data_IF_441635220903
#
_entry.id   IF_441635220903
#
_cell.length_a   1.000
_cell.length_b   1.000
_cell.length_c   1.000
_cell.angle_alpha   90.00
_cell.angle_beta   90.00
_cell.angle_gamma   90.00
#
_symmetry.space_group_name_H-M   'P 1'
#
loop_
_entity.id
_entity.type
_entity.pdbx_description
1 polymer ?
#
# COMPACT_ATOMS: atom_id res chain seq x y z
N UNK A 1 13.06 -12.95 -4.43
CA UNK A 1 12.83 -12.51 -3.04
C UNK A 1 12.03 -11.29 -2.75
N UNK A 2 10.61 -11.56 -2.41
CA UNK A 2 9.80 -10.71 -1.92
C UNK A 2 9.43 -10.11 -0.66
N UNK A 3 10.03 -8.79 -0.84
CA UNK A 3 10.37 -8.20 1.00
C UNK A 3 8.62 -7.68 1.18
N UNK A 4 8.61 -8.08 2.63
CA UNK A 4 7.44 -8.62 3.70
C UNK A 4 7.26 -7.64 5.10
N UNK A 5 6.65 -7.88 5.33
CA UNK A 5 6.72 -6.65 6.68
C UNK A 5 6.18 -7.82 7.73
N UNK A 6 6.62 -8.30 8.76
CA UNK A 6 5.86 -9.27 9.74
C UNK A 6 4.81 -8.22 10.92
N UNK A 7 4.09 -9.01 11.49
CA UNK A 7 2.97 -8.71 12.48
C UNK A 7 3.84 -7.63 13.56
N UNK A 8 5.13 -8.07 14.06
CA UNK A 8 5.90 -7.41 15.20
C UNK A 8 6.30 -5.92 14.43
N UNK A 9 7.09 -5.82 13.28
CA UNK A 9 7.56 -4.69 12.71
C UNK A 9 5.92 -3.50 12.48
N UNK A 10 5.10 -4.13 12.03
CA UNK A 10 3.83 -3.21 12.10
C UNK A 10 3.35 -2.96 13.33
N UNK A 11 3.78 -3.34 14.53
CA UNK A 11 3.38 -3.23 15.60
C UNK A 11 4.57 -1.81 15.94
N UNK A 12 5.93 -1.97 15.99
CA UNK A 12 6.90 -1.14 16.23
C UNK A 12 6.78 -0.06 15.63
N UNK A 13 6.62 0.35 14.11
CA UNK A 13 5.84 1.39 13.16
C UNK A 13 4.58 2.08 14.09
N UNK A 14 3.86 1.42 14.34
CA UNK A 14 2.24 1.57 15.15
C UNK A 14 3.00 2.76 15.74
N UNK A 15 3.72 1.93 16.87
CA UNK A 15 3.98 2.49 18.39
C UNK A 15 4.59 4.11 18.09
N UNK A 16 5.54 3.98 17.20
CA UNK A 16 6.60 5.01 17.07
C UNK A 16 5.90 5.72 16.56
N UNK A 17 4.80 5.36 15.63
CA UNK A 17 3.82 6.75 15.13
C UNK A 17 2.99 7.43 16.38
N UNK A 18 2.55 6.50 17.18
CA UNK A 18 1.86 6.73 18.40
C UNK A 18 2.29 7.93 19.11
N UNK A 19 3.44 7.95 19.81
CA UNK A 19 4.59 8.46 20.01
C UNK A 19 4.81 9.95 19.87
N UNK A 20 4.37 10.27 18.63
CA UNK A 20 4.63 11.15 18.25
C UNK A 20 4.30 12.81 18.23
N UNK A 21 2.80 12.49 18.53
CA UNK A 21 1.74 13.85 18.54
C UNK A 21 0.73 13.49 19.52
N UNK A 22 0.18 15.27 20.11
CA UNK A 22 -1.18 14.80 20.56
C UNK A 22 -1.79 15.62 18.79
N UNK A 23 -2.92 14.74 18.73
CA UNK A 23 -4.00 15.06 17.57
C UNK A 23 -4.01 14.88 16.53
N UNK A 24 -3.68 13.45 15.84
CA UNK A 24 -3.96 13.25 14.52
C UNK A 24 -3.31 11.89 14.28
N UNK A 25 -3.29 10.75 13.50
CA UNK A 25 -2.47 9.88 13.21
C UNK A 25 -2.00 10.34 11.88
N UNK A 26 -0.78 9.59 11.31
CA UNK A 26 0.49 9.42 10.10
C UNK A 26 -0.64 9.37 9.26
N UNK A 27 -0.47 9.71 7.85
CA UNK A 27 -0.71 9.31 6.89
C UNK A 27 -0.09 8.20 6.63
N UNK A 28 0.18 7.42 5.47
CA UNK A 28 1.18 6.29 4.92
C UNK A 28 2.54 7.27 4.12
N UNK A 29 1.65 8.04 3.74
CA UNK A 29 3.24 9.08 3.16
C UNK A 29 3.87 10.26 4.12
N UNK A 30 3.07 10.15 5.42
CA UNK A 30 3.95 10.80 6.73
C UNK A 30 5.27 10.38 7.26
N UNK A 31 4.61 8.43 6.99
CA UNK A 31 5.66 7.42 7.42
C UNK A 31 6.77 7.24 6.35
N UNK A 32 6.23 7.45 5.01
CA UNK A 32 7.18 7.35 3.92
C UNK A 32 8.04 8.15 4.44
N UNK A 33 7.80 9.25 4.24
CA UNK A 33 8.41 10.43 4.16
C UNK A 33 9.61 10.75 5.79
N UNK A 34 9.05 10.32 6.74
CA UNK A 34 9.40 10.79 7.88
C UNK A 34 10.18 9.18 8.60
N UNK A 35 9.88 7.76 8.09
CA UNK A 35 10.71 7.18 8.75
C UNK A 35 11.29 6.11 7.53
N UNK A 36 10.87 5.99 6.91
CA UNK A 36 11.24 4.80 5.48
C UNK A 36 12.47 5.52 4.82
N UNK A 37 11.54 6.69 4.13
CA UNK A 37 13.12 7.11 3.51
C UNK A 37 14.46 7.51 4.44
N UNK A 38 14.55 8.01 5.42
CA UNK A 38 15.29 8.14 6.39
C UNK A 38 16.37 6.59 6.48
N UNK A 39 15.63 6.11 7.00
CA UNK A 39 16.10 4.64 7.56
C UNK A 39 16.61 3.62 5.98
N UNK A 40 16.42 4.27 5.01
CA UNK A 40 16.68 3.02 3.52
C UNK A 40 18.04 4.10 3.38
N UNK A 41 17.84 5.39 3.03
CA UNK A 41 18.74 6.04 2.06
C UNK A 41 20.08 5.44 2.02
N UNK A 42 20.66 5.57 1.11
CA UNK A 42 21.87 4.95 0.49
C UNK A 42 21.74 3.46 0.70
N UNK A 43 20.90 2.76 1.08
CA UNK A 43 21.14 1.11 1.00
C UNK A 43 20.56 0.84 -0.58
N UNK A 44 19.88 1.48 -1.10
CA UNK A 44 19.48 0.27 -2.56
C UNK A 44 18.01 -0.51 -1.80
N UNK A 45 17.83 -0.72 -0.40
CA UNK A 45 16.94 -1.70 0.01
C UNK A 45 15.39 -0.88 0.50
N UNK A 46 14.59 -1.34 -0.40
CA UNK A 46 13.19 -0.82 0.31
C UNK A 46 13.21 -1.47 1.93
N UNK A 47 12.52 -0.94 2.81
CA UNK A 47 12.83 -1.08 3.97
C UNK A 47 12.17 -2.58 4.52
N UNK A 48 11.28 -3.03 3.97
CA UNK A 48 10.87 -4.09 4.55
C UNK A 48 11.93 -5.48 4.31
N UNK A 49 13.13 -4.99 2.97
CA UNK A 49 14.20 -5.88 2.78
C UNK A 49 15.14 -5.65 4.09
N UNK A 50 15.64 -4.10 4.21
CA UNK A 50 16.51 -3.91 4.71
C UNK A 50 16.57 -4.23 6.44
N UNK A 51 14.92 -4.61 6.91
CA UNK A 51 15.15 -5.07 8.33
C UNK A 51 15.11 -6.65 8.19
N UNK A 52 14.85 -7.25 7.14
CA UNK A 52 14.72 -8.80 6.72
C UNK A 52 15.78 -9.22 6.38
N UNK A 53 16.87 -8.40 5.95
CA UNK A 53 17.94 -8.93 4.85
C UNK A 53 19.09 -10.48 5.23
N UNK A 54 19.06 -10.64 6.47
CA UNK A 54 19.72 -11.93 6.74
C UNK A 54 18.94 -13.02 6.98
N UNK A 55 17.49 -12.72 7.13
CA UNK A 55 16.61 -13.92 6.39
C UNK A 55 15.61 -13.25 5.72
N UNK A 56 15.40 -12.99 4.10
CA UNK A 56 14.36 -12.53 3.77
C UNK A 56 12.97 -13.09 3.64
N UNK A 57 11.92 -12.60 3.59
CA UNK A 57 10.50 -13.17 4.35
C UNK A 57 9.95 -13.09 2.67
N UNK A 58 9.21 -14.38 2.25
CA UNK A 58 8.46 -14.00 1.18
C UNK A 58 7.19 -13.78 1.21
N UNK A 59 6.97 -12.64 0.71
CA UNK A 59 5.05 -12.27 0.53
C UNK A 59 4.76 -13.43 -0.07
N UNK A 60 3.27 -13.86 0.55
CA UNK A 60 2.23 -14.15 -0.19
C UNK A 60 0.55 -13.51 -0.70
N UNK A 61 0.63 -12.20 0.07
CA UNK A 61 -0.14 -11.36 0.06
C UNK A 61 0.04 -9.74 -0.11
N UNK A 62 -0.67 -9.37 -1.21
CA UNK A 62 0.18 -7.73 -1.57
C UNK A 62 -1.29 -7.35 -1.21
N UNK A 63 -0.85 -6.05 -0.08
CA UNK A 63 -1.88 -4.76 0.19
C UNK A 63 -2.05 -3.82 -0.97
N UNK A 64 -2.47 -3.34 -1.37
CA UNK A 64 -3.33 -2.30 -1.98
C UNK A 64 -3.53 -1.24 -1.10
N UNK A 65 -3.20 -0.05 -1.04
CA UNK A 65 -3.39 0.80 -0.02
C UNK A 65 -3.45 2.02 -0.64
N UNK A 66 -3.99 3.55 -0.72
CA UNK A 66 -3.50 4.80 -0.80
C UNK A 66 -1.98 5.12 0.28
N UNK A 67 -1.25 6.06 -0.68
CA UNK A 67 -0.52 7.06 0.25
C UNK A 67 -1.10 7.84 1.59
N UNK A 68 -2.18 8.16 1.13
CA UNK A 68 -3.33 8.97 2.41
C UNK A 68 -4.27 8.67 2.63
N UNK A 69 -4.04 7.31 2.96
CA UNK A 69 -4.68 6.44 4.22
C UNK A 69 -3.84 6.87 5.24
N UNK A 70 -4.35 6.63 6.19
CA UNK A 70 -4.18 6.83 8.08
C UNK A 70 -3.25 5.58 8.41
N UNK A 71 -2.14 5.48 8.95
CA UNK A 71 -1.54 4.09 8.28
C UNK A 71 -1.83 3.47 9.84
N UNK A 72 -2.39 3.95 10.86
CA UNK A 72 -3.04 3.43 11.65
C UNK A 72 -4.73 2.89 11.49
N UNK A 73 -5.27 2.92 10.64
CA UNK A 73 -6.25 2.82 9.78
C UNK A 73 -5.84 1.35 8.59
N UNK A 74 -4.45 1.98 8.07
CA UNK A 74 -4.34 0.46 7.45
C UNK A 74 -3.69 -0.60 8.05
N UNK A 75 -2.82 -0.15 9.46
CA UNK A 75 -2.34 -1.57 9.89
C UNK A 75 -3.95 -2.40 10.35
N UNK A 76 -4.90 -1.42 11.17
CA UNK A 76 -5.87 -2.36 11.46
C UNK A 76 -6.84 -2.98 10.42
N UNK A 77 -6.73 -2.58 9.27
CA UNK A 77 -7.60 -2.93 8.00
C UNK A 77 -6.91 -4.29 7.74
N UNK A 78 -5.38 -4.41 7.55
CA UNK A 78 -4.59 -5.78 7.33
C UNK A 78 -4.71 -6.62 8.94
N UNK A 79 -5.34 -6.07 10.13
CA UNK A 79 -4.96 -7.36 11.12
C UNK A 79 -6.64 -7.81 10.77
N UNK A 80 -7.89 -6.74 10.38
CA UNK A 80 -9.35 -7.62 10.26
C UNK A 80 -9.31 -8.33 8.95
N UNK A 81 -8.62 -7.92 8.21
CA UNK A 81 -8.39 -8.85 6.96
C UNK A 81 -8.34 -10.50 7.32
N UNK A 82 -7.42 -10.71 8.49
CA UNK A 82 -7.40 -12.42 8.38
C UNK A 82 -6.53 -13.06 8.30
N UNK A 83 -5.75 -12.31 7.72
CA UNK A 83 -4.35 -13.01 6.94
C UNK A 83 -3.14 -13.08 7.97
N UNK A 84 -1.90 -13.39 8.21
CA UNK A 84 -0.97 -13.97 9.35
C UNK A 84 0.12 -12.79 8.51
N UNK A 85 0.36 -13.00 7.07
CA UNK A 85 1.51 -12.14 6.09
C UNK A 85 2.17 -13.52 6.15
N UNK A 86 3.55 -12.90 5.55
CA UNK A 86 4.17 -11.74 5.58
C UNK A 86 3.53 -10.75 4.53
N UNK A 87 3.05 -9.51 4.31
CA UNK A 87 2.70 -8.93 3.46
C UNK A 87 3.86 -8.04 2.63
N UNK A 88 3.46 -7.96 1.21
CA UNK A 88 3.67 -7.20 0.18
C UNK A 88 3.12 -5.79 0.05
N UNK A 89 4.30 -4.93 0.86
CA UNK A 89 2.99 -3.49 0.78
C UNK A 89 4.32 -2.41 -0.23
N UNK A 90 3.55 -2.02 -0.89
CA UNK A 90 4.42 -1.05 -2.04
C UNK A 90 5.45 0.11 -1.03
N UNK A 91 4.91 0.63 -0.05
CA UNK A 91 5.43 1.71 0.51
C UNK A 91 6.78 1.44 1.51
N UNK A 92 6.46 -0.47 1.60
CA UNK A 92 8.01 -0.75 2.13
C UNK A 92 9.17 -1.68 1.48
N UNK A 93 8.06 -1.95 0.61
CA UNK A 93 9.01 -3.15 -0.39
C UNK A 93 10.11 -2.62 -1.30
N UNK A 94 9.61 -1.09 -2.01
CA UNK A 94 9.95 -0.84 -3.40
C UNK A 94 10.98 0.30 -2.22
N UNK A 95 11.82 0.80 -2.92
CA UNK A 95 13.07 1.74 -2.60
C UNK A 95 12.48 3.33 -2.55
N UNK A 96 12.16 3.66 -1.61
CA UNK A 96 11.24 4.95 -1.46
C UNK A 96 12.34 5.88 -1.50
N UNK A 97 14.04 6.17 -1.17
CA UNK A 97 14.51 7.48 -1.55
C UNK A 97 14.45 7.74 -2.66
N UNK A 98 14.81 7.89 -3.66
CA UNK A 98 15.36 7.58 -4.78
C UNK A 98 16.98 8.86 -4.83
N UNK A 99 17.53 8.50 -3.92
CA UNK A 99 18.56 9.16 -3.71
C UNK A 99 19.87 8.21 -4.04
N UNK A 100 19.43 7.15 -4.86
CA UNK A 100 20.81 6.61 -5.56
C UNK A 100 20.66 6.64 -7.51
N UNK A 101 21.39 7.44 -7.75
CA UNK A 101 20.96 6.89 -9.43
C UNK A 101 20.82 5.89 -10.12
N UNK A 102 20.07 5.70 -11.21
CA UNK A 102 19.47 4.52 -11.76
C UNK A 102 18.63 4.07 -10.97
N UNK A 103 18.49 3.98 -9.82
CA UNK A 103 17.61 3.68 -8.22
C UNK A 103 15.90 4.15 -8.08
N UNK A 104 15.40 4.81 -9.56
CA UNK A 104 14.25 5.80 -9.11
C UNK A 104 13.01 4.56 -9.23
N UNK A 105 12.00 4.91 -8.41
CA UNK A 105 10.46 4.43 -8.56
C UNK A 105 10.17 3.81 -9.81
N UNK A 106 10.52 4.45 -11.03
CA UNK A 106 10.24 4.21 -12.59
C UNK A 106 11.10 3.36 -12.74
N UNK A 107 12.44 3.17 -12.27
CA UNK A 107 13.14 2.39 -12.90
C UNK A 107 13.38 1.13 -12.06
N UNK A 108 13.00 1.42 -11.19
CA UNK A 108 12.29 0.10 -10.00
C UNK A 108 10.98 -1.05 -10.96
N UNK A 109 10.16 -0.39 -11.01
CA UNK A 109 8.92 -0.61 -12.07
C UNK A 109 9.30 -1.35 -13.35
N UNK A 110 10.49 -0.73 -13.91
CA UNK A 110 10.29 -0.79 -15.58
C UNK A 110 8.78 0.11 -16.10
N UNK A 111 10.14 -0.64 -17.75
CA UNK A 111 8.90 0.35 -18.72
C UNK A 111 6.83 -0.27 -19.21
N UNK A 112 7.13 -1.21 -18.22
CA UNK A 112 5.97 -2.31 -18.72
C UNK A 112 5.76 -2.72 -17.55
N UNK A 113 4.12 -2.20 -17.46
CA UNK A 113 3.11 -2.73 -16.43
C UNK A 113 3.00 -4.26 -16.35
N UNK A 114 2.81 -4.64 -17.91
CA UNK A 114 2.58 -6.26 -17.77
C UNK A 114 4.02 -6.90 -17.74
N UNK A 115 4.71 -6.95 -17.96
CA UNK A 115 6.10 -7.33 -17.43
C UNK A 115 7.09 -6.77 -16.72
N UNK A 116 6.98 -5.82 -15.71
CA UNK A 116 8.32 -4.98 -14.88
C UNK A 116 7.86 -5.90 -13.75
N UNK A 117 8.45 -4.88 -12.96
CA UNK A 117 8.44 -5.73 -11.08
C UNK A 117 6.61 -5.86 -10.88
N UNK A 118 5.35 -5.04 -11.21
CA UNK A 118 4.33 -5.39 -10.62
C UNK A 118 4.02 -6.53 -10.89
N UNK A 119 4.53 -6.74 -12.23
CA UNK A 119 3.84 -8.11 -12.67
C UNK A 119 4.47 -9.51 -12.23
N UNK A 120 5.35 -9.53 -11.88
CA UNK A 120 6.27 -10.02 -11.19
C UNK A 120 6.09 -10.52 -9.83
N UNK A 121 5.79 -9.21 -9.10
CA UNK A 121 5.41 -9.31 -8.09
C UNK A 121 3.83 -10.54 -7.89
N UNK A 122 2.88 -9.67 -8.90
CA UNK A 122 1.47 -10.83 -8.57
C UNK A 122 1.42 -11.77 -9.09
N UNK A 123 2.40 -12.37 -9.81
CA UNK A 123 2.52 -13.64 -10.13
C UNK A 123 3.00 -14.72 -9.01
N UNK A 124 3.41 -14.26 -7.62
CA UNK A 124 4.07 -14.67 -6.75
C UNK A 124 2.82 -14.79 -5.64
N UNK A 125 1.63 -14.13 -6.00
CA UNK A 125 1.01 -13.87 -4.43
C UNK A 125 -0.29 -14.48 -5.05
N UNK A 126 -0.75 -14.79 -4.08
CA UNK A 126 -2.10 -16.35 -3.39
C UNK A 126 -3.38 -15.15 -3.58
N UNK A 127 -2.98 -13.87 -2.92
CA UNK A 127 -4.03 -13.00 -2.73
C UNK A 127 -3.63 -11.48 -2.67
N UNK A 128 -4.83 -11.03 -3.51
CA UNK A 128 -4.63 -9.15 -3.28
C UNK A 128 -5.27 -8.33 -2.09
N UNK A 129 -5.34 -7.89 -1.22
CA UNK A 129 -5.97 -7.18 -0.75
C UNK A 129 -5.95 -5.66 -0.42
N UNK A 130 -7.37 -5.44 -1.09
CA UNK A 130 -7.81 -3.95 -1.42
C UNK A 130 -8.07 -3.25 0.01
N UNK A 131 -7.38 -2.86 0.69
CA UNK A 131 -6.95 -1.83 2.18
C UNK A 131 -8.10 -0.49 1.58
N UNK A 132 -9.44 -0.54 1.97
CA UNK A 132 -9.78 0.60 1.81
C UNK A 132 -10.35 0.98 3.61
N UNK A 133 -9.53 2.73 3.33
CA UNK A 133 -10.17 3.14 4.69
C UNK A 133 -10.83 4.60 4.96
N UNK A 134 -11.69 5.05 6.07
CA UNK A 134 -12.50 5.65 5.77
C UNK A 134 -11.94 7.24 4.94
N UNK A 135 -10.83 7.68 5.05
CA UNK A 135 -10.47 8.79 4.98
C UNK A 135 -9.43 8.88 3.45
N UNK A 136 -9.47 7.84 2.58
CA UNK A 136 -9.14 7.81 0.93
C UNK A 136 -9.88 6.42 0.23
N UNK A 137 -10.44 6.94 -0.99
CA UNK A 137 -10.48 6.06 -2.15
C UNK A 137 -9.56 5.51 -2.91
N UNK A 138 -9.53 4.08 -2.67
CA UNK A 138 -7.84 3.57 -3.27
C UNK A 138 -8.62 3.50 -5.10
N UNK A 139 -9.71 3.75 -5.31
CA UNK A 139 -10.19 3.89 -6.65
C UNK A 139 -9.91 5.50 -7.38
N UNK A 140 -9.88 6.32 -6.41
CA UNK A 140 -9.13 7.29 -7.13
C UNK A 140 -8.11 7.94 -7.25
N UNK A 141 -7.15 6.54 -7.04
CA UNK A 141 -5.64 6.56 -7.07
C UNK A 141 -4.87 6.10 -8.62
N UNK A 142 -4.23 6.71 -9.35
CA UNK A 142 -4.05 6.09 -10.47
C UNK A 142 -3.23 4.56 -10.10
N UNK A 143 -2.45 4.74 -9.29
CA UNK A 143 -1.09 3.27 -9.23
C UNK A 143 -2.13 2.23 -8.56
N UNK A 144 -3.01 2.50 -7.59
CA UNK A 144 -3.75 1.34 -6.87
C UNK A 144 -4.90 0.64 -7.96
N UNK A 145 -5.36 1.24 -8.94
CA UNK A 145 -5.61 0.70 -9.79
C UNK A 145 -5.30 0.00 -10.90
N UNK A 146 -4.15 0.45 -11.20
CA UNK A 146 -2.97 -0.49 -11.75
C UNK A 146 -3.34 -1.75 -10.84
N UNK A 147 -2.23 -1.59 -9.83
CA UNK A 147 -2.46 -2.78 -8.80
C UNK A 147 -3.23 -4.19 -9.31
N UNK A 148 -4.88 -3.15 -8.82
CA UNK A 148 -5.83 -4.18 -8.91
C UNK A 148 -6.42 -4.37 -10.30
N UNK A 149 -6.09 -3.86 -11.36
CA UNK A 149 -6.41 -4.09 -12.67
C UNK A 149 -5.48 -5.45 -13.03
N UNK A 150 -3.72 -4.89 -12.85
CA UNK A 150 -3.04 -6.12 -13.11
C UNK A 150 -3.36 -7.85 -12.31
N UNK A 151 -3.49 -7.77 -11.37
CA UNK A 151 -4.11 -8.59 -10.21
C UNK A 151 -5.49 -9.27 -11.22
N UNK A 152 -6.23 -8.32 -11.38
CA UNK A 152 -7.58 -8.73 -12.12
C UNK A 152 -7.37 -10.06 -13.71
N UNK A 153 -6.20 -9.03 -14.23
CA UNK A 153 -5.77 -9.73 -15.36
C UNK A 153 -4.62 -10.74 -15.40
N UNK A 154 -4.03 -10.99 -14.03
CA UNK A 154 -3.17 -11.95 -13.85
C UNK A 154 -3.99 -13.32 -13.06
N UNK A 155 -5.58 -13.58 -12.48
CA UNK A 155 -6.17 -14.20 -12.21
C UNK A 155 -6.33 -14.44 -10.99
N UNK A 156 -5.54 -13.21 -9.97
CA UNK A 156 -5.26 -12.93 -8.87
C UNK A 156 -6.13 -13.01 -7.41
N UNK A 157 -6.13 -13.98 -6.73
CA UNK A 157 -7.95 -13.50 -6.17
C UNK A 157 -7.70 -12.42 -5.49
N UNK A 158 -8.58 -11.74 -5.40
CA UNK A 158 -8.77 -10.00 -4.73
C UNK A 158 -9.59 -10.13 -4.00
N UNK A 159 -9.51 -9.70 -2.40
CA UNK A 159 -10.35 -9.03 -1.34
C UNK A 159 -10.33 -8.15 -1.03
N UNK A 160 -11.52 -7.57 -0.81
CA UNK A 160 -11.69 -5.75 -0.28
C UNK A 160 -11.79 -5.77 0.97
N UNK A 161 -11.50 -5.43 1.97
CA UNK A 161 -11.26 -4.90 3.42
C UNK A 161 -11.21 -3.67 3.58
N UNK A 162 -12.29 -3.68 4.67
CA UNK A 162 -13.02 -2.03 4.85
C UNK A 162 -12.44 -1.96 6.54
N UNK A 163 -11.74 -1.11 6.94
CA UNK A 163 -11.52 -0.95 8.11
C UNK A 163 -12.74 -0.39 8.78
N UNK A 164 -13.24 -1.51 10.07
CA UNK A 164 -14.13 -0.94 11.30
C UNK A 164 -14.05 0.38 11.94
N UNK A 165 -15.14 1.14 11.63
CA UNK A 165 -15.08 2.17 12.47
C UNK A 165 -15.79 1.84 13.79
N UNK A 166 -14.68 2.04 15.27
CA UNK A 166 -14.90 1.56 16.84
C UNK A 166 -15.84 2.26 17.16
N UNK A 167 -16.89 3.25 16.47
CA UNK A 167 -17.68 3.88 17.54
C UNK A 167 -19.18 3.04 17.55
N UNK A 168 -18.67 1.96 16.56
CA UNK A 168 -20.39 1.08 17.24
C UNK A 168 -19.68 -0.41 17.76
N UNK A 169 -20.01 -0.70 19.07
CA UNK A 169 -20.12 -2.03 19.83
C UNK A 169 -20.24 -3.59 19.28
N UNK A 170 -20.15 -3.43 17.84
CA UNK A 170 -20.61 -4.68 17.16
C UNK A 170 -19.13 -5.74 17.10
N UNK A 171 -19.13 -6.96 18.04
CA UNK A 171 -18.16 -7.74 17.20
C UNK A 171 -18.04 -7.98 16.05
N UNK A 172 -17.95 -7.84 14.90
CA UNK A 172 -18.58 -8.44 12.98
C UNK A 172 -17.63 -9.16 12.62
N UNK A 173 -16.96 -10.10 13.09
CA UNK A 173 -16.76 -10.85 11.38
C UNK A 173 -17.62 -11.16 10.33
N UNK A 174 -17.48 -10.21 9.85
CA UNK A 174 -18.05 -10.08 8.64
C UNK A 174 -17.46 -11.68 7.40
N UNK A 175 -17.64 -12.30 7.60
CA UNK A 175 -18.05 -14.02 6.36
C UNK A 175 -18.94 -13.59 5.90
N UNK A 176 -18.99 -12.38 4.91
CA UNK A 176 -20.25 -12.00 4.54
C UNK A 176 -19.85 -12.45 2.80
N UNK A 177 -20.53 -13.39 2.34
CA UNK A 177 -20.88 -14.32 1.20
C UNK A 177 -21.09 -12.99 0.23
N UNK A 178 -20.57 -12.11 -0.92
CA UNK A 178 -21.47 -11.47 -2.40
C UNK A 178 -22.08 -10.73 -1.93
N UNK A 179 -23.21 -10.57 -1.08
CA UNK A 179 -24.04 -9.53 -1.49
C UNK A 179 -24.14 -8.12 -1.05
N UNK A 180 -23.49 -7.39 0.23
CA UNK A 180 -23.67 -6.10 0.45
C UNK A 180 -21.96 -5.41 -0.07
N UNK A 181 -21.42 -6.22 -0.07
CA UNK A 181 -19.63 -5.11 -0.66
C UNK A 181 -20.18 -5.18 -2.18
N UNK A 182 -20.45 -5.94 -2.98
CA UNK A 182 -21.02 -5.34 -4.08
C UNK A 182 -21.57 -3.65 -4.23
N UNK A 183 -22.80 -3.33 -3.16
CA UNK A 183 -23.26 -2.01 -3.34
C UNK A 183 -22.14 -0.84 -2.85
N UNK A 184 -21.17 -0.91 -1.91
CA UNK A 184 -20.59 -0.12 -1.23
C UNK A 184 -19.34 0.34 -2.59
N UNK A 185 -18.80 -0.96 -2.78
CA UNK A 185 -17.69 -0.38 -3.93
C UNK A 185 -18.41 -0.36 -5.31
N UNK A 186 -19.34 -0.62 -5.76
CA UNK A 186 -20.37 -0.08 -7.26
C UNK A 186 -20.25 1.51 -6.57
N UNK A 187 -20.55 1.72 -5.23
CA UNK A 187 -20.94 3.50 -4.84
C UNK A 187 -19.78 3.88 -5.12
N UNK A 188 -18.36 3.26 -4.42
CA UNK A 188 -17.18 4.34 -4.66
C UNK A 188 -16.53 3.79 -5.66
N UNK A 189 -17.16 2.97 -7.12
CA UNK A 189 -17.10 2.97 -8.37
C UNK A 189 -17.75 3.90 -9.29
N UNK A 190 -18.58 4.45 -8.91
CA UNK A 190 -19.86 5.21 -9.53
C UNK A 190 -19.34 6.65 -10.11
N UNK A 191 -18.17 6.70 -9.10
CA UNK A 191 -17.36 8.22 -9.10
C UNK A 191 -16.84 8.18 -10.39
N UNK A 192 -16.93 8.91 -11.27
CA UNK A 192 -15.64 8.87 -12.58
C UNK A 192 -14.14 8.95 -11.96
N UNK A 193 -13.20 8.53 -11.77
CA UNK A 193 -12.10 8.72 -11.93
C UNK A 193 -11.57 9.90 -12.63
N UNK A 194 -11.33 10.97 -12.48
CA UNK A 194 -10.81 12.07 -13.11
C UNK A 194 -9.11 11.78 -13.01
N UNK A 195 -8.98 11.02 -14.45
CA UNK A 195 -7.86 10.38 -14.29
C UNK A 195 -6.66 11.34 -14.73
N UNK A 196 -6.83 12.45 -14.98
CA UNK A 196 -6.00 14.14 -15.36
C UNK A 196 -5.96 14.08 -13.71
N UNK A 197 -6.59 13.89 -12.86
CA UNK A 197 -6.57 14.85 -11.61
C UNK A 197 -5.45 13.63 -10.23
N UNK A 198 -6.02 12.32 -11.06
CA UNK A 198 -5.70 10.56 -10.04
C UNK A 198 -3.72 10.97 -10.06
N UNK A 199 -3.51 11.52 -9.63
CA UNK A 199 -1.44 12.06 -9.64
C UNK A 199 -1.51 11.04 -8.63
N UNK A 200 -0.16 9.97 -9.14
CA UNK A 200 0.70 9.28 -8.60
C UNK A 200 2.29 10.02 -8.22
N UNK A 201 2.06 10.17 -6.75
CA UNK A 201 3.48 10.81 -6.00
C UNK A 201 2.36 12.55 -5.68
N UNK A 202 3.38 12.70 -4.86
CA UNK A 202 3.04 14.50 -4.85
C UNK A 202 3.23 15.07 -5.90
N UNK A 203 2.79 16.89 -6.39
CA UNK A 203 2.70 17.80 -7.31
C UNK A 203 3.94 18.76 -7.21
N UNK A 204 4.48 17.97 -7.17
CA UNK A 204 6.34 18.63 -6.52
C UNK A 204 7.26 18.53 -8.00
N UNK A 205 6.90 19.70 -8.69
CA UNK A 205 8.35 20.02 -9.92
C UNK A 205 7.67 20.48 -11.39
N UNK A 206 7.17 21.15 -11.51
CA UNK A 206 7.19 21.45 -12.54
C UNK A 206 7.55 23.16 -12.95
N UNK A 207 8.97 23.56 -12.03
CA UNK A 207 9.77 24.64 -12.29
C UNK A 207 11.04 24.17 -13.21
N UNK A 208 11.06 25.08 -14.51
CA UNK A 208 12.42 24.66 -14.98
C UNK A 208 11.52 24.61 -16.53
N UNK A 209 10.97 25.65 -17.52
CA UNK A 209 12.29 26.93 -17.58
C UNK A 209 12.48 26.65 -19.01
N UNK A 210 11.81 27.40 -19.85
CA UNK A 210 12.03 27.44 -21.53
C UNK A 210 12.54 29.14 -21.44
N UNK A 211 14.33 28.55 -21.94
CA UNK A 211 14.93 29.50 -22.32
C UNK A 211 14.82 29.35 -24.31
#
# INVERSE_FOLDING_TARGET
ILNSITAEQRRKAGAEVDSTRPGGGMSVRAVVERIIKPATAGTGMGFALLKNHAEPLRARVMVVHSWDADFSDLVRTIKESGEEGPFWVAATAIYQPGDIPCLSIEQQLGPDAARGTLSTVLQQMDLVICAVTPKCNIYKRLWCLLEIFMASRLGVKTRVVRCSNVASGRKGISMFHGGLVNDALLKLAREPVASRAALCGGSGGAEGGDD
#
